data_IF_229372044547
#
_entry.id   IF_229372044547
#
_cell.length_a   1.000
_cell.length_b   1.000
_cell.length_c   1.000
_cell.angle_alpha   90.00
_cell.angle_beta   90.00
_cell.angle_gamma   90.00
#
_symmetry.space_group_name_H-M   'P 1'
#
loop_
_entity.id
_entity.type
_entity.pdbx_description
1 polymer ?
#
# COMPACT_ATOMS: atom_id res chain seq x y z
N UNK A 1 28.36 -7.92 -34.73
CA UNK A 1 28.02 -8.54 -33.60
C UNK A 1 28.11 -6.92 -32.52
N UNK A 2 28.59 -6.29 -32.15
CA UNK A 2 28.19 -5.38 -31.23
C UNK A 2 26.63 -4.54 -31.57
N UNK A 3 26.26 -4.14 -33.21
CA UNK A 3 25.38 -3.64 -33.58
C UNK A 3 23.91 -4.66 -32.83
N UNK A 4 24.18 -5.78 -33.23
CA UNK A 4 22.98 -6.90 -32.60
C UNK A 4 22.61 -7.07 -31.54
N UNK A 5 23.41 -6.98 -30.42
CA UNK A 5 23.69 -6.49 -29.16
C UNK A 5 23.10 -5.24 -28.34
N UNK A 6 23.12 -4.66 -29.35
CA UNK A 6 22.32 -3.03 -28.79
C UNK A 6 21.15 -2.92 -29.19
N UNK A 7 20.64 -3.55 -30.77
CA UNK A 7 19.24 -3.75 -31.09
C UNK A 7 18.40 -4.66 -30.04
N UNK A 8 19.00 -5.96 -29.88
CA UNK A 8 18.25 -6.78 -28.67
C UNK A 8 18.18 -5.82 -27.27
N UNK A 9 18.80 -5.45 -26.79
CA UNK A 9 19.25 -4.61 -26.02
C UNK A 9 17.48 -3.74 -26.02
N UNK A 10 17.92 -3.12 -26.96
CA UNK A 10 17.03 -2.04 -26.98
C UNK A 10 15.38 -2.64 -27.16
N UNK A 11 15.07 -3.45 -28.12
CA UNK A 11 13.84 -4.21 -27.65
C UNK A 11 13.71 -5.12 -26.35
N UNK A 12 14.51 -5.60 -25.73
CA UNK A 12 14.22 -5.83 -24.20
C UNK A 12 13.95 -4.66 -23.75
N UNK A 13 14.15 -3.61 -23.61
CA UNK A 13 14.05 -2.55 -22.52
C UNK A 13 12.61 -1.95 -23.31
N UNK A 14 12.12 -2.11 -24.76
CA UNK A 14 10.85 -1.86 -24.87
C UNK A 14 9.73 -2.33 -24.36
N UNK A 15 9.84 -4.03 -24.63
CA UNK A 15 9.22 -5.03 -24.15
C UNK A 15 8.94 -4.54 -22.46
N UNK A 16 9.61 -4.36 -21.61
CA UNK A 16 9.99 -3.96 -20.44
C UNK A 16 9.17 -2.66 -20.06
N UNK A 17 9.05 -1.89 -20.90
CA UNK A 17 8.38 -0.37 -20.84
C UNK A 17 6.88 -0.90 -20.54
N UNK A 18 6.43 -1.43 -22.08
CA UNK A 18 5.04 -1.71 -21.98
C UNK A 18 4.60 -2.82 -20.93
N UNK A 19 5.12 -3.97 -20.48
CA UNK A 19 4.75 -4.68 -19.38
C UNK A 19 4.70 -3.60 -17.96
N UNK A 20 5.04 -2.26 -17.74
CA UNK A 20 4.35 -1.56 -16.51
C UNK A 20 3.14 -0.83 -16.58
N UNK A 21 2.40 -0.50 -17.77
CA UNK A 21 1.43 0.22 -18.32
C UNK A 21 -0.07 -0.41 -17.46
N UNK A 22 -0.09 0.27 -16.16
CA UNK A 22 -1.30 -0.16 -15.55
C UNK A 22 -2.15 0.70 -15.85
N UNK A 23 -3.44 0.02 -16.56
CA UNK A 23 -4.77 1.04 -16.52
C UNK A 23 -5.61 1.16 -14.98
N UNK A 24 -5.88 2.64 -15.38
CA UNK A 24 -6.78 2.98 -13.89
C UNK A 24 -7.61 2.05 -13.93
N UNK A 25 -8.45 1.32 -12.17
CA UNK A 25 -9.65 0.89 -12.27
C UNK A 25 -9.81 1.35 -11.02
N UNK A 26 -11.23 1.78 -10.89
CA UNK A 26 -12.18 2.53 -10.21
C UNK A 26 -13.51 1.39 -9.79
N UNK A 27 -14.08 1.51 -8.28
CA UNK A 27 -15.24 0.83 -7.98
C UNK A 27 -16.48 1.85 -8.79
N UNK A 28 -17.19 1.29 -9.19
CA UNK A 28 -18.04 2.30 -9.98
C UNK A 28 -19.53 1.49 -9.65
N UNK A 29 -20.49 2.69 -9.62
CA UNK A 29 -21.91 2.67 -8.47
C UNK A 29 -22.91 4.02 -8.94
N UNK A 30 -23.68 4.08 -9.11
CA UNK A 30 -24.69 4.77 -8.88
C UNK A 30 -25.94 4.70 -7.86
N UNK A 31 -26.29 6.10 -7.48
CA UNK A 31 -27.49 5.99 -6.44
C UNK A 31 -27.37 4.80 -5.83
N UNK A 32 -26.68 4.26 -4.56
CA UNK A 32 -26.94 2.74 -4.08
C UNK A 32 -26.96 3.30 -2.57
N UNK A 33 -27.92 2.82 -2.19
CA UNK A 33 -28.52 2.91 -0.87
C UNK A 33 -27.19 2.96 0.35
N UNK A 34 -26.21 2.61 -0.20
CA UNK A 34 -25.02 1.80 1.33
C UNK A 34 -24.22 1.55 0.03
N UNK A 35 -22.94 1.48 0.79
CA UNK A 35 -21.46 1.06 0.04
C UNK A 35 -21.31 -0.83 0.36
N UNK A 36 -22.44 -1.09 -0.13
CA UNK A 36 -21.97 -2.84 -0.22
C UNK A 36 -22.29 -2.95 -1.74
N UNK A 37 -22.54 -4.16 -1.98
CA UNK A 37 -23.24 -5.07 -3.42
C UNK A 37 -22.36 -4.51 -4.79
N UNK A 38 -23.25 -3.76 -5.36
CA UNK A 38 -22.36 -3.02 -6.51
C UNK A 38 -21.30 -2.00 -6.45
N UNK A 39 -21.11 -1.03 -5.25
CA UNK A 39 -20.61 -0.52 -4.80
C UNK A 39 -19.29 -1.31 -4.62
N UNK A 40 -19.33 -1.72 -4.18
CA UNK A 40 -17.90 -3.29 -4.09
C UNK A 40 -17.35 -4.05 -4.95
N UNK A 41 -18.27 -4.55 -5.53
CA UNK A 41 -17.99 -5.82 -7.33
C UNK A 41 -18.05 -5.58 -8.35
N UNK A 42 -18.58 -3.62 -8.67
CA UNK A 42 -18.77 -3.51 -9.68
C UNK A 42 -17.13 -2.46 -10.08
N UNK A 43 -16.15 -3.24 -10.94
CA UNK A 43 -14.90 -2.38 -11.31
C UNK A 43 -15.26 -2.14 -12.48
N UNK A 44 -14.30 -0.62 -12.78
CA UNK A 44 -14.70 -0.36 -14.45
C UNK A 44 -12.85 0.07 -14.62
N UNK A 45 -12.50 -0.32 -15.59
CA UNK A 45 -10.95 0.17 -16.62
C UNK A 45 -11.88 1.69 -16.57
N UNK A 46 -11.00 3.14 -16.28
CA UNK A 46 -11.33 4.22 -16.54
C UNK A 46 -10.86 4.53 -18.34
N UNK A 47 -11.18 5.34 -18.63
CA UNK A 47 -10.63 6.24 -19.81
C UNK A 47 -9.25 6.77 -19.80
N UNK A 48 -8.67 6.93 -20.94
CA UNK A 48 -7.30 7.43 -20.57
C UNK A 48 -7.23 8.81 -19.68
N UNK A 49 -8.60 9.87 -19.94
CA UNK A 49 -8.20 10.66 -19.48
C UNK A 49 -8.69 10.94 -17.83
N UNK A 50 -9.21 10.13 -17.31
CA UNK A 50 -9.92 9.57 -16.11
C UNK A 50 -8.68 8.88 -15.61
N UNK A 51 -7.83 10.13 -14.68
CA UNK A 51 -6.41 9.65 -13.51
C UNK A 51 -6.80 9.56 -12.11
N UNK A 52 -8.25 9.77 -11.72
CA UNK A 52 -8.82 9.88 -10.22
C UNK A 52 -10.21 8.72 -10.28
N UNK A 53 -10.15 8.29 -9.04
CA UNK A 53 -11.66 7.70 -8.85
C UNK A 53 -12.20 8.74 -7.76
N UNK A 54 -13.53 9.10 -7.90
CA UNK A 54 -14.47 9.22 -7.39
C UNK A 54 -15.70 9.41 -6.48
N UNK A 55 -15.58 9.31 -5.34
CA UNK A 55 -16.49 8.68 -4.58
C UNK A 55 -17.86 9.96 -3.81
N UNK A 56 -19.10 9.98 -4.19
CA UNK A 56 -19.86 10.89 -3.31
C UNK A 56 -21.00 10.20 -2.72
N UNK A 57 -21.39 11.18 -1.91
CA UNK A 57 -22.27 10.78 -0.89
C UNK A 57 -23.69 11.78 -1.33
N UNK A 58 -24.55 11.90 -1.83
CA UNK A 58 -25.80 12.85 -2.06
C UNK A 58 -27.02 12.69 -1.21
N UNK A 59 -27.46 13.32 -0.73
CA UNK A 59 -29.16 13.26 -0.12
C UNK A 59 -30.31 13.13 -1.20
N UNK A 60 -31.10 12.57 -0.69
CA UNK A 60 -32.38 12.34 -2.15
C UNK A 60 -33.30 13.42 -1.65
N UNK A 61 -33.83 14.21 -2.57
CA UNK A 61 -34.81 15.31 -2.27
C UNK A 61 -35.91 15.05 -0.44
N UNK A 62 -35.38 16.82 0.11
CA UNK A 62 -35.78 17.08 1.07
C UNK A 62 -37.56 16.86 1.12
N UNK A 63 -38.10 16.16 2.37
CA UNK A 63 -39.29 16.02 2.49
C UNK A 63 -39.62 16.20 3.97
N UNK A 64 -40.76 16.88 4.40
CA UNK A 64 -41.13 16.73 5.61
C UNK A 64 -41.42 15.82 6.00
N UNK A 65 -41.04 15.17 7.41
CA UNK A 65 -41.04 14.29 8.30
C UNK A 65 -40.54 12.94 7.29
N UNK A 66 -39.71 12.67 6.32
CA UNK A 66 -39.28 11.90 5.45
C UNK A 66 -38.19 11.18 6.38
N UNK A 67 -37.83 10.14 6.45
CA UNK A 67 -36.99 9.12 6.49
C UNK A 67 -35.31 9.82 5.91
N UNK A 68 -34.59 10.19 6.94
CA UNK A 68 -33.46 10.27 6.48
C UNK A 68 -32.51 9.43 5.85
N UNK A 69 -32.31 9.53 4.44
CA UNK A 69 -31.36 8.12 3.26
C UNK A 69 -30.63 9.69 2.73
N UNK A 70 -29.41 8.40 2.25
CA UNK A 70 -28.14 8.58 1.29
C UNK A 70 -28.18 7.93 0.57
N UNK A 71 -27.25 8.33 -0.86
CA UNK A 71 -26.89 7.62 -1.76
C UNK A 71 -25.65 7.79 -2.06
N UNK A 72 -24.98 6.57 -2.24
CA UNK A 72 -23.90 6.02 -2.87
C UNK A 72 -23.11 6.19 -4.40
N UNK A 73 -23.08 7.04 -4.46
CA UNK A 73 -21.76 6.93 -5.93
C UNK A 73 -20.70 6.78 -6.39
N UNK A 74 -20.05 5.85 -7.01
CA UNK A 74 -18.63 6.22 -7.48
C UNK A 74 -18.29 5.66 -9.01
N UNK A 75 -17.36 6.43 -9.26
CA UNK A 75 -17.10 7.04 -10.81
C UNK A 75 -15.46 7.15 -10.73
N UNK A 76 -15.12 6.90 -12.42
CA UNK A 76 -13.47 7.63 -12.78
C UNK A 76 -13.95 8.91 -13.21
N UNK A 77 -12.88 9.62 -12.72
CA UNK A 77 -13.19 11.14 -13.17
C UNK A 77 -11.75 11.85 -13.31
N UNK A 78 -11.74 12.82 -14.10
CA UNK A 78 -10.54 13.46 -14.03
C UNK A 78 -10.25 14.26 -13.06
N UNK A 79 -9.06 14.38 -12.73
CA UNK A 79 -8.76 15.52 -11.19
C UNK A 79 -9.25 16.89 -11.20
N UNK A 80 -9.82 17.60 -12.42
CA UNK A 80 -10.36 18.69 -12.64
C UNK A 80 -11.87 18.68 -12.47
N UNK A 81 -12.34 17.55 -12.50
CA UNK A 81 -13.45 16.75 -12.10
C UNK A 81 -13.86 16.89 -10.99
N UNK A 82 -13.36 15.99 -9.86
CA UNK A 82 -12.88 16.16 -8.77
C UNK A 82 -13.04 17.34 -7.85
N UNK A 83 -11.73 18.04 -8.17
CA UNK A 83 -11.42 19.32 -7.28
C UNK A 83 -12.80 20.07 -7.43
N UNK A 84 -13.49 20.13 -8.83
CA UNK A 84 -14.57 20.76 -8.56
C UNK A 84 -15.59 19.91 -8.03
N UNK A 85 -16.04 19.00 -8.20
CA UNK A 85 -17.18 18.26 -6.84
C UNK A 85 -16.60 18.29 -5.21
N UNK A 86 -15.00 18.09 -5.20
CA UNK A 86 -14.97 18.46 -4.07
C UNK A 86 -15.15 19.68 -3.70
N UNK A 87 -14.72 20.79 -4.05
CA UNK A 87 -14.94 22.18 -3.74
C UNK A 87 -16.45 22.42 -3.74
N UNK A 88 -17.68 22.11 -4.58
CA UNK A 88 -18.64 22.06 -4.04
C UNK A 88 -19.08 21.32 -2.97
N UNK A 89 -19.13 20.30 -2.74
CA UNK A 89 -19.53 19.12 -1.48
C UNK A 89 -18.77 19.06 -0.25
N UNK A 90 -17.50 19.44 -0.24
CA UNK A 90 -16.70 19.26 0.94
C UNK A 90 -17.52 20.28 2.56
N UNK A 91 -17.61 21.49 1.60
CA UNK A 91 -18.34 22.66 2.66
C UNK A 91 -19.69 22.04 3.27
N UNK A 92 -19.74 21.12 2.76
CA UNK A 92 -21.34 20.69 3.26
C UNK A 92 -20.99 19.44 3.73
N UNK A 93 -19.91 18.37 4.04
CA UNK A 93 -19.81 16.95 4.66
C UNK A 93 -19.72 16.91 5.84
N UNK A 94 -20.46 17.46 6.88
CA UNK A 94 -21.10 16.74 7.69
C UNK A 94 -20.76 15.53 8.36
N UNK A 95 -20.65 14.79 9.82
CA UNK A 95 -21.46 13.62 10.42
C UNK A 95 -21.98 14.14 10.96
N UNK A 96 -23.11 15.53 10.76
CA UNK A 96 -24.26 15.69 11.88
C UNK A 96 -25.50 15.17 11.86
N UNK A 97 -26.01 14.55 11.98
CA UNK A 97 -26.89 13.46 12.30
C UNK A 97 -28.12 14.39 11.77
N UNK A 98 -28.38 15.41 12.03
CA UNK A 98 -29.40 16.10 11.80
C UNK A 98 -29.18 16.98 10.59
N UNK A 99 -27.82 17.17 9.67
CA UNK A 99 -27.93 17.59 8.56
C UNK A 99 -27.79 16.68 7.41
N UNK A 100 -28.43 17.06 6.44
CA UNK A 100 -28.48 15.98 5.30
C UNK A 100 -26.35 15.85 4.74
N UNK A 101 -26.36 14.49 5.09
CA UNK A 101 -24.87 14.39 4.86
C UNK A 101 -24.68 14.31 3.34
N UNK A 102 -23.90 15.47 2.35
CA UNK A 102 -23.00 15.54 1.49
C UNK A 102 -21.72 15.24 1.26
N UNK A 103 -21.00 14.43 1.09
CA UNK A 103 -19.63 14.09 0.72
C UNK A 103 -18.90 14.03 -0.79
N UNK A 104 -17.31 14.51 -0.82
CA UNK A 104 -16.99 14.04 -1.92
C UNK A 104 -16.12 13.57 -1.81
N UNK A 105 -15.29 12.43 -2.44
CA UNK A 105 -13.48 12.17 -1.88
C UNK A 105 -13.20 11.53 -3.21
N UNK A 106 -12.28 11.76 -3.56
CA UNK A 106 -11.21 12.03 -4.67
C UNK A 106 -9.21 10.72 -4.11
N UNK A 107 -9.50 9.34 -4.81
CA UNK A 107 -8.20 9.30 -4.37
C UNK A 107 -7.26 8.46 -5.91
N UNK A 108 -6.25 8.86 -6.22
CA UNK A 108 -5.22 8.30 -6.91
C UNK A 108 -4.83 6.35 -6.43
N UNK A 109 -4.88 5.74 -7.75
CA UNK A 109 -4.64 4.77 -7.40
C UNK A 109 -5.03 3.46 -7.91
N UNK A 110 -4.90 2.12 -8.36
CA UNK A 110 -6.43 1.35 -8.21
C UNK A 110 -7.14 1.05 -7.27
N UNK A 111 -8.00 0.91 -7.72
CA UNK A 111 -9.63 0.79 -6.76
C UNK A 111 -9.36 1.00 -5.31
N UNK A 112 -9.05 2.37 -5.38
CA UNK A 112 -8.50 3.31 -4.02
C UNK A 112 -10.11 3.58 -3.90
N UNK A 113 -10.95 3.57 -4.39
CA UNK A 113 -12.03 4.25 -3.75
C UNK A 113 -12.84 3.02 -3.10
N UNK A 114 -12.15 1.83 -2.39
CA UNK A 114 -12.94 1.30 -2.09
C UNK A 114 -13.90 1.76 -0.66
N UNK A 115 -13.89 2.69 -0.10
CA UNK A 115 -14.35 3.40 1.10
C UNK A 115 -15.40 4.39 0.17
N UNK A 116 -16.08 5.36 0.67
CA UNK A 116 -16.75 6.18 0.17
C UNK A 116 -15.82 6.95 0.94
N UNK A 117 -15.64 7.63 1.76
CA UNK A 117 -14.67 8.40 2.58
C UNK A 117 -13.87 7.84 3.22
N UNK A 118 -12.53 8.03 3.02
CA UNK A 118 -11.23 7.81 3.95
C UNK A 118 -10.59 8.89 4.73
N UNK A 119 -10.51 8.54 6.12
CA UNK A 119 -9.80 9.66 6.64
C UNK A 119 -8.70 9.64 6.58
N UNK A 120 -8.38 9.60 5.23
CA UNK A 120 -6.54 9.17 4.69
C UNK A 120 -5.73 10.72 4.90
N UNK A 121 -5.33 11.20 6.18
CA UNK A 121 -4.23 12.23 5.77
C UNK A 121 -3.84 11.64 4.31
N UNK A 122 -3.43 13.10 3.69
CA UNK A 122 -2.78 12.98 2.03
C UNK A 122 -1.02 12.40 2.50
N UNK A 123 -0.71 11.45 2.51
CA UNK A 123 0.35 10.89 2.82
C UNK A 123 1.25 11.76 1.79
N UNK A 124 1.74 12.94 1.88
CA UNK A 124 2.79 13.53 1.24
C UNK A 124 3.98 12.82 1.14
N UNK A 125 4.64 12.05 -0.04
CA UNK A 125 6.02 11.39 -0.12
C UNK A 125 7.38 12.12 0.65
N UNK A 126 7.93 11.39 1.60
CA UNK A 126 8.85 12.22 2.38
C UNK A 126 10.28 12.03 1.47
N UNK A 127 10.98 13.29 0.68
CA UNK A 127 12.29 13.31 0.07
C UNK A 127 13.63 12.08 0.71
N UNK A 128 13.37 12.77 1.97
CA UNK A 128 14.14 12.06 3.02
C UNK A 128 13.81 10.41 3.12
N UNK A 129 13.04 10.08 3.00
CA UNK A 129 12.76 8.52 2.82
C UNK A 129 13.15 8.11 1.76
N UNK A 130 12.99 8.62 0.38
CA UNK A 130 12.80 8.24 -0.79
C UNK A 130 14.74 8.08 -0.43
N UNK A 131 15.44 8.99 -0.38
CA UNK A 131 16.83 9.58 -0.23
C UNK A 131 17.51 8.36 0.47
N UNK A 132 17.01 7.97 1.88
CA UNK A 132 17.07 6.98 2.79
C UNK A 132 17.53 5.53 1.76
N UNK A 133 16.78 5.27 1.07
CA UNK A 133 16.52 3.86 0.14
C UNK A 133 17.55 4.01 -0.46
N UNK A 134 17.62 4.90 -1.40
CA UNK A 134 18.67 5.32 -2.34
C UNK A 134 20.34 4.95 -1.90
N UNK A 135 20.28 5.51 -0.55
CA UNK A 135 21.87 5.48 -0.39
C UNK A 135 22.03 3.97 0.79
N UNK A 136 21.02 3.44 0.95
CA UNK A 136 20.93 2.23 1.08
C UNK A 136 21.22 0.82 -0.01
N UNK A 137 20.58 1.32 -1.54
CA UNK A 137 20.82 0.51 -2.52
C UNK A 137 22.30 1.03 -3.31
N UNK A 138 23.03 1.86 -2.85
CA UNK A 138 24.47 2.24 -3.45
C UNK A 138 25.13 1.82 -2.60
N UNK A 139 25.08 1.96 -0.93
CA UNK A 139 25.66 1.57 0.13
C UNK A 139 25.56 0.17 -0.26
N UNK A 140 24.75 -0.79 -0.36
CA UNK A 140 24.73 -2.40 -0.88
C UNK A 140 25.89 -3.19 -2.51
N UNK A 141 25.34 -1.86 -3.08
CA UNK A 141 26.51 -1.81 -4.69
C UNK A 141 28.12 -1.60 -3.68
N UNK A 142 28.17 -0.54 -2.56
CA UNK A 142 30.07 -0.17 -2.48
C UNK A 142 30.29 -1.49 -1.61
N UNK A 143 29.54 -2.07 -0.74
CA UNK A 143 30.03 -2.91 0.18
C UNK A 143 29.43 -3.94 0.09
N UNK A 144 29.88 -4.65 -1.29
CA UNK A 144 30.06 -6.01 -1.40
C UNK A 144 31.37 -6.94 -0.77
N UNK A 145 32.29 -6.21 0.25
CA UNK A 145 33.03 -6.60 0.86
C UNK A 145 32.44 -6.67 2.76
N UNK A 146 31.06 -6.48 2.94
CA UNK A 146 30.91 -6.75 4.18
C UNK A 146 29.23 -7.19 4.93
N UNK A 147 29.05 -7.87 4.73
CA UNK A 147 27.75 -8.84 4.98
C UNK A 147 27.58 -8.42 6.31
N UNK A 148 27.73 -8.39 7.28
CA UNK A 148 27.58 -7.91 9.00
C UNK A 148 27.18 -6.34 9.28
N UNK A 149 27.96 -5.43 8.22
CA UNK A 149 27.53 -4.08 8.85
C UNK A 149 26.09 -3.64 8.17
N UNK A 150 25.62 -4.19 7.18
CA UNK A 150 24.33 -4.38 5.80
C UNK A 150 23.39 -4.62 6.77
N UNK A 151 23.17 -5.88 7.76
CA UNK A 151 22.62 -6.41 8.69
C UNK A 151 22.10 -5.25 10.05
N UNK A 152 22.98 -4.67 10.25
CA UNK A 152 23.48 -4.04 11.29
C UNK A 152 22.29 -2.57 10.83
N UNK A 153 22.59 -2.23 9.88
CA UNK A 153 22.76 -0.71 9.64
C UNK A 153 20.91 -1.15 9.03
N UNK A 154 20.61 -2.28 8.14
CA UNK A 154 19.24 -2.59 7.82
C UNK A 154 18.12 -2.90 8.77
N UNK A 155 18.84 -3.78 10.14
CA UNK A 155 18.16 -3.46 11.25
C UNK A 155 17.68 -2.29 11.94
N UNK A 156 18.28 -1.59 12.28
CA UNK A 156 18.25 0.27 12.71
C UNK A 156 17.10 0.42 12.49
N UNK A 157 17.78 0.37 10.80
CA UNK A 157 16.58 1.27 9.68
C UNK A 157 15.10 0.91 10.01
N UNK A 158 14.97 -0.35 9.85
CA UNK A 158 13.66 -1.17 9.61
C UNK A 158 12.98 -1.05 11.02
N UNK A 159 14.08 -0.77 12.29
CA UNK A 159 13.14 -0.39 13.48
C UNK A 159 12.81 0.97 13.82
N UNK A 160 13.55 2.04 13.08
CA UNK A 160 13.04 3.30 13.43
C UNK A 160 11.95 3.55 12.46
N UNK A 161 11.61 2.99 10.98
CA UNK A 161 10.76 3.25 10.65
C UNK A 161 9.57 2.47 11.23
N UNK A 162 9.43 1.61 11.44
CA UNK A 162 8.62 0.63 12.09
C UNK A 162 7.72 1.23 13.69
N UNK A 163 8.28 1.80 14.20
CA UNK A 163 8.52 2.83 15.23
C UNK A 163 7.42 3.70 14.95
N UNK A 164 8.20 5.09 13.55
CA UNK A 164 7.58 5.80 13.29
C UNK A 164 5.81 5.76 12.85
N UNK A 165 5.84 4.59 11.99
CA UNK A 165 4.16 4.01 11.82
C UNK A 165 3.66 3.22 12.66
N UNK A 166 4.08 2.67 13.69
CA UNK A 166 3.51 2.18 14.32
C UNK A 166 3.46 2.10 15.67
N UNK A 167 3.94 2.81 16.78
CA UNK A 167 4.58 3.20 17.63
C UNK A 167 4.39 2.24 18.79
N UNK A 168 3.07 1.30 18.74
CA UNK A 168 2.65 0.65 19.82
C UNK A 168 2.32 -0.84 19.42
N UNK A 169 3.10 -1.16 17.99
CA UNK A 169 3.78 -2.34 17.81
C UNK A 169 4.77 -2.87 19.03
N UNK A 170 4.65 -4.36 19.18
CA UNK A 170 5.72 -5.13 19.97
C UNK A 170 7.10 -5.21 19.42
N UNK A 171 8.30 -4.62 19.94
CA UNK A 171 9.24 -4.90 19.66
C UNK A 171 9.70 -6.10 18.18
N UNK A 172 9.12 -7.52 19.41
CA UNK A 172 9.57 -9.03 18.92
C UNK A 172 8.90 -9.15 17.71
N UNK A 173 7.90 -8.26 17.28
CA UNK A 173 7.36 -8.89 16.22
C UNK A 173 7.59 -7.94 14.90
N UNK A 174 8.24 -6.48 15.60
CA UNK A 174 8.98 -5.84 14.78
C UNK A 174 10.47 -7.03 13.39
N UNK A 175 10.70 -7.23 14.90
CA UNK A 175 12.17 -8.32 14.45
C UNK A 175 11.78 -9.48 14.04
N UNK A 176 11.00 -9.85 13.60
CA UNK A 176 10.29 -11.49 13.20
C UNK A 176 9.91 -11.03 11.77
N UNK A 177 8.92 -9.80 11.44
CA UNK A 177 9.15 -9.17 10.15
C UNK A 177 10.36 -9.31 9.22
N UNK A 178 11.30 -8.37 9.86
CA UNK A 178 12.59 -8.22 9.13
C UNK A 178 13.68 -9.27 9.29
N UNK A 179 13.21 -10.15 9.72
CA UNK A 179 14.38 -11.40 9.47
C UNK A 179 13.54 -11.89 8.21
N UNK A 180 11.80 -12.46 8.66
CA UNK A 180 11.50 -13.15 7.20
C UNK A 180 11.85 -12.65 5.63
N UNK A 181 11.60 -10.85 5.98
CA UNK A 181 11.91 -10.09 4.66
C UNK A 181 13.61 -10.15 4.56
N UNK A 182 14.48 -10.42 5.40
CA UNK A 182 15.91 -10.73 5.07
C UNK A 182 16.37 -12.20 4.73
N UNK A 183 15.57 -13.05 5.14
CA UNK A 183 15.26 -14.52 4.60
C UNK A 183 14.86 -14.60 3.18
N UNK A 184 14.21 -13.97 2.61
CA UNK A 184 13.43 -13.93 0.94
C UNK A 184 14.25 -13.17 0.38
N UNK A 185 14.42 -12.26 1.14
CA UNK A 185 15.99 -11.61 0.13
C UNK A 185 17.36 -12.22 -0.25
N UNK A 186 17.78 -13.16 0.59
CA UNK A 186 18.92 -13.81 0.36
C UNK A 186 18.91 -15.21 0.15
N UNK A 187 17.80 -15.47 -0.05
CA UNK A 187 17.46 -16.87 -0.83
C UNK A 187 18.57 -18.19 -0.39
N UNK A 188 18.89 -18.03 1.23
CA UNK A 188 19.68 -18.87 1.47
C UNK A 188 18.99 -20.64 1.47
N UNK A 189 19.51 -21.55 0.52
CA UNK A 189 18.80 -22.50 0.18
C UNK A 189 19.09 -23.79 1.31
N UNK A 190 19.80 -23.72 2.27
CA UNK A 190 19.87 -24.44 3.43
C UNK A 190 19.04 -24.15 4.61
N UNK A 191 18.40 -24.59 5.42
CA UNK A 191 17.77 -24.76 6.70
C UNK A 191 16.41 -25.02 6.84
N UNK A 192 15.60 -25.78 6.98
CA UNK A 192 14.29 -25.93 6.59
C UNK A 192 13.42 -26.03 5.69
N UNK A 193 13.17 -27.41 5.41
CA UNK A 193 12.04 -28.04 5.08
C UNK A 193 11.36 -28.09 6.67
N UNK A 194 10.21 -27.75 6.56
CA UNK A 194 9.09 -27.98 7.44
C UNK A 194 7.71 -27.60 6.77
N UNK A 195 6.93 -28.28 6.40
CA UNK A 195 5.45 -27.83 6.33
C UNK A 195 4.73 -26.99 7.41
N UNK A 196 4.47 -25.94 7.63
CA UNK A 196 3.68 -25.37 8.57
C UNK A 196 2.04 -25.25 7.96
N UNK A 197 1.31 -26.19 8.73
CA UNK A 197 0.04 -26.70 8.63
C UNK A 197 -1.46 -25.43 8.97
N UNK A 198 -1.58 -24.84 8.76
CA UNK A 198 -2.33 -23.39 9.15
C UNK A 198 -3.49 -23.85 10.46
N UNK A 199 -3.08 -24.81 11.27
CA UNK A 199 -3.72 -25.05 12.72
C UNK A 199 -2.98 -24.76 13.92
N UNK A 200 -3.52 -23.66 14.40
CA UNK A 200 -3.06 -22.92 16.21
C UNK A 200 -1.99 -22.12 16.19
N UNK A 201 -1.93 -20.80 16.54
CA UNK A 201 -0.94 -19.88 16.56
C UNK A 201 -0.08 -19.56 17.97
N UNK A 202 -0.60 -20.30 18.80
CA UNK A 202 0.34 -20.83 20.20
C UNK A 202 1.31 -22.24 20.50
N UNK A 203 2.56 -22.14 19.78
CA UNK A 203 3.71 -22.54 20.37
C UNK A 203 5.09 -22.52 18.71
N UNK A 204 5.58 -21.16 19.73
CA UNK A 204 7.10 -20.98 18.97
C UNK A 204 7.94 -21.02 19.92
N UNK A 205 8.35 -21.01 21.55
CA UNK A 205 8.52 -20.78 22.92
C UNK A 205 10.20 -21.28 22.38
N UNK A 206 9.90 -22.89 21.87
CA UNK A 206 11.13 -23.90 22.10
C UNK A 206 12.08 -23.86 21.00
N UNK A 207 11.74 -22.73 19.90
CA UNK A 207 12.44 -23.27 18.49
C UNK A 207 13.23 -21.65 18.87
N UNK A 208 13.16 -20.60 20.14
CA UNK A 208 14.12 -19.24 19.95
C UNK A 208 15.34 -19.94 20.55
N UNK A 209 15.66 -20.98 21.53
CA UNK A 209 16.72 -21.17 22.16
C UNK A 209 18.02 -21.68 21.17
N UNK A 210 17.84 -22.65 20.60
CA UNK A 210 18.60 -23.31 19.37
C UNK A 210 19.44 -22.30 18.57
N UNK A 211 18.61 -21.21 18.05
CA UNK A 211 19.11 -20.09 17.04
C UNK A 211 19.98 -18.79 17.78
N UNK A 212 19.80 -18.92 19.12
CA UNK A 212 20.09 -18.08 20.23
C UNK A 212 21.89 -18.95 20.03
N UNK A 213 21.56 -19.95 20.40
CA UNK A 213 23.41 -20.67 20.86
C UNK A 213 23.50 -20.89 19.73
N UNK A 214 23.35 -20.84 18.08
CA UNK A 214 24.32 -21.13 17.18
C UNK A 214 24.28 -19.72 16.58
N UNK A 215 24.21 -18.18 16.98
CA UNK A 215 24.17 -17.20 17.03
C UNK A 215 25.05 -16.90 17.59
N UNK A 216 25.62 -17.43 18.70
CA UNK A 216 26.83 -16.83 19.96
C UNK A 216 28.22 -17.52 19.52
N UNK A 217 28.07 -18.43 18.50
CA UNK A 217 29.69 -19.49 18.27
C UNK A 217 29.90 -18.69 17.12
N UNK A 218 29.32 -17.70 15.90
CA UNK A 218 29.81 -17.81 15.07
C UNK A 218 30.73 -16.38 15.39
N UNK A 219 30.48 -15.58 16.63
CA UNK A 219 30.62 -14.53 17.26
C UNK A 219 32.58 -14.56 17.73
N UNK A 220 32.83 -15.77 17.76
CA UNK A 220 34.08 -15.92 18.79
C UNK A 220 35.06 -17.02 17.61
N UNK A 221 35.40 -16.94 16.37
CA UNK A 221 36.31 -17.06 15.51
C UNK A 221 36.52 -15.75 14.94
#
# INVERSE_FOLDING_TARGET
MIFFNNLLSVLTFFTVIINLSESLECYVCTNQDQNHEKCLNTIKTCEPEEDMCLSEITPPYWVEGGIKQYYVSKRCATRATCDAVKTKTMPYCTYLWYQDWKCAECCLGDRCNYYITMGSSAVKSNLIVLLGCIAILIGFHITKTNLSLYIQISTVLFLVISKKFRPNINLKHILYEYFIILYNMFNLPYFFSLSISQKNPFKPLIFCNIMLVMGLQIISL
#
